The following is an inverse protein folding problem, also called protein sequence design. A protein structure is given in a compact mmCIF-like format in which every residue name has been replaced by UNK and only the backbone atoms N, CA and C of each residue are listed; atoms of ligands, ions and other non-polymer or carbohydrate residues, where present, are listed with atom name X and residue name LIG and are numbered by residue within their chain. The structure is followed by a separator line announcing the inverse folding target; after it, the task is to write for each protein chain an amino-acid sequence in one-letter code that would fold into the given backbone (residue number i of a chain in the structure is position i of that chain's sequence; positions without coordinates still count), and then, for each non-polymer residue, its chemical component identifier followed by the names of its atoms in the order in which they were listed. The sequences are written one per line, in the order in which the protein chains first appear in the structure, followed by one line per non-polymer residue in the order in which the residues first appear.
data_IF_965325749845
#
_entry.id   IF_965325749845
#
_cell.length_a   1.000
_cell.length_b   1.000
_cell.length_c   1.000
_cell.angle_alpha   90.00
_cell.angle_beta   90.00
_cell.angle_gamma   90.00
#
_symmetry.space_group_name_H-M   'P 1'
#
loop_
_entity.id
_entity.type
_entity.pdbx_description
1 polymer ?
#
# COMPACT_ATOMS: atom_id res chain seq x y z
N UNK A 1 -15.16 -15.13 41.12
CA UNK A 1 -15.59 -15.03 39.66
C UNK A 1 -15.06 -13.47 39.09
N UNK A 2 -15.33 -12.40 39.69
CA UNK A 2 -14.61 -11.08 39.25
C UNK A 2 -13.26 -11.00 39.00
N UNK A 3 -12.43 -11.55 39.64
CA UNK A 3 -10.79 -11.78 39.53
C UNK A 3 -10.82 -12.25 38.05
N UNK A 4 -11.17 -13.44 38.07
CA UNK A 4 -10.76 -14.01 36.68
C UNK A 4 -11.72 -13.63 35.48
N UNK A 5 -12.60 -13.05 35.82
CA UNK A 5 -12.98 -12.45 34.27
C UNK A 5 -12.18 -10.82 33.77
N UNK A 6 -11.64 -10.45 35.01
CA UNK A 6 -10.52 -9.11 34.98
C UNK A 6 -9.03 -9.39 34.48
N UNK A 7 -8.43 -10.78 34.42
CA UNK A 7 -7.82 -11.20 33.94
C UNK A 7 -7.35 -11.86 32.48
N UNK A 8 -9.25 -12.12 32.09
CA UNK A 8 -9.59 -12.58 30.73
C UNK A 8 -9.97 -11.45 29.86
N UNK A 9 -10.09 -10.01 30.47
CA UNK A 9 -10.08 -9.09 29.36
C UNK A 9 -8.79 -8.39 29.69
N UNK A 10 -7.73 -8.60 30.20
CA UNK A 10 -6.51 -7.70 30.24
C UNK A 10 -5.96 -8.78 29.19
N UNK A 11 -6.06 -10.18 29.10
CA UNK A 11 -5.83 -10.86 27.75
C UNK A 11 -6.22 -10.02 26.43
N UNK A 12 -7.09 -9.97 26.54
CA UNK A 12 -7.34 -9.89 25.18
C UNK A 12 -7.30 -7.93 25.04
N UNK A 13 -6.44 -7.35 25.29
CA UNK A 13 -6.36 -6.35 24.99
C UNK A 13 -5.34 -6.10 24.66
N UNK A 14 -4.14 -7.05 24.76
CA UNK A 14 -2.71 -7.00 24.30
C UNK A 14 -2.98 -7.71 22.81
N UNK A 15 -4.17 -8.32 22.30
CA UNK A 15 -3.92 -8.94 21.01
C UNK A 15 -4.52 -7.79 19.63
N UNK A 16 -4.89 -6.74 20.02
CA UNK A 16 -5.19 -5.32 19.70
C UNK A 16 -3.78 -4.71 19.05
N UNK A 17 -3.06 -4.62 19.77
CA UNK A 17 -1.59 -3.78 20.27
C UNK A 17 -0.48 -4.74 18.74
N UNK A 18 -0.58 -5.87 18.45
CA UNK A 18 -0.11 -6.92 17.61
C UNK A 18 0.12 -6.25 16.27
N UNK A 19 -0.67 -5.59 15.72
CA UNK A 19 -0.20 -5.55 13.92
C UNK A 19 0.69 -4.67 13.95
N UNK A 20 1.54 -5.49 13.04
CA UNK A 20 2.78 -4.82 12.57
C UNK A 20 2.01 -3.59 11.43
N UNK A 21 2.67 -2.70 11.56
CA UNK A 21 2.66 -1.55 10.36
C UNK A 21 3.04 -1.52 8.98
N UNK A 22 2.67 -1.63 8.33
CA UNK A 22 2.54 -2.58 6.56
C UNK A 22 3.16 -1.10 5.98
N UNK A 23 4.23 -1.30 5.82
CA UNK A 23 4.95 -0.32 4.65
C UNK A 23 4.45 -0.51 3.26
N UNK A 24 3.82 0.64 2.19
CA UNK A 24 4.64 0.33 1.17
C UNK A 24 5.81 1.16 0.40
N UNK A 25 5.87 -0.36 -0.09
CA UNK A 25 7.44 0.15 -0.71
C UNK A 25 7.44 0.20 -2.12
N UNK A 26 8.36 0.82 -2.58
CA UNK A 26 8.68 1.37 -4.24
C UNK A 26 9.66 0.39 -4.42
N UNK A 27 8.82 -0.72 -5.50
CA UNK A 27 10.14 -1.75 -6.04
C UNK A 27 10.91 -0.65 -7.24
N UNK A 28 10.19 -0.37 -8.11
CA UNK A 28 10.49 0.42 -8.87
C UNK A 28 9.65 1.27 -9.98
N UNK A 29 10.20 2.05 -10.72
CA UNK A 29 9.30 2.93 -11.47
C UNK A 29 9.94 3.55 -12.98
N UNK A 30 9.30 3.75 -13.96
CA UNK A 30 10.13 4.27 -15.25
C UNK A 30 11.16 5.48 -15.17
N UNK A 31 9.80 6.29 -14.25
CA UNK A 31 10.13 7.67 -13.83
C UNK A 31 9.84 8.65 -12.54
N UNK A 32 10.57 9.35 -11.73
CA UNK A 32 9.85 9.64 -10.73
C UNK A 32 10.29 11.42 -11.24
N UNK A 33 8.56 11.89 -10.77
CA UNK A 33 8.72 13.05 -10.33
C UNK A 33 8.11 13.51 -9.07
N UNK A 34 7.55 15.33 -9.00
CA UNK A 34 7.37 15.84 -7.75
C UNK A 34 7.08 17.24 -8.12
N UNK A 35 5.38 17.34 -7.39
CA UNK A 35 4.79 19.00 -7.82
C UNK A 35 3.88 19.38 -7.26
N UNK A 36 4.26 20.11 -6.10
CA UNK A 36 3.59 20.38 -4.83
C UNK A 36 3.00 21.38 -5.16
N UNK A 37 2.78 21.47 -6.14
CA UNK A 37 1.72 22.75 -6.71
C UNK A 37 0.23 22.30 -7.15
N UNK A 38 0.85 20.96 -7.27
CA UNK A 38 -0.66 20.18 -8.83
C UNK A 38 -0.80 19.42 -7.57
N UNK A 39 0.32 18.38 -7.24
CA UNK A 39 -0.14 17.04 -6.12
C UNK A 39 0.43 17.33 -5.04
N UNK A 40 0.42 18.00 -4.00
CA UNK A 40 1.27 18.10 -2.68
C UNK A 40 1.41 17.36 -2.18
N UNK A 41 2.58 16.63 -1.51
CA UNK A 41 2.69 15.91 -1.13
C UNK A 41 3.14 14.23 -1.33
N UNK A 42 2.89 14.30 -2.62
CA UNK A 42 2.98 13.20 -3.77
C UNK A 42 4.27 12.94 -4.43
N UNK A 43 4.68 11.93 -4.10
CA UNK A 43 5.60 11.17 -5.09
C UNK A 43 4.91 10.51 -6.49
N UNK A 44 5.30 11.16 -7.66
CA UNK A 44 4.84 11.07 -8.92
C UNK A 44 5.88 9.75 -9.83
N UNK A 45 4.99 8.93 -9.38
CA UNK A 45 5.67 7.36 -9.78
C UNK A 45 5.15 7.82 -11.78
N UNK A 46 5.67 6.96 -12.59
CA UNK A 46 5.24 6.29 -13.91
C UNK A 46 5.98 5.79 -14.31
N UNK A 47 5.17 4.91 -15.63
CA UNK A 47 6.01 3.65 -16.49
C UNK A 47 6.63 4.48 -17.26
N UNK A 48 7.63 3.85 -18.13
CA UNK A 48 7.95 3.69 -19.23
C UNK A 48 7.70 2.87 -20.43
N UNK A 49 8.67 3.06 -21.68
CA UNK A 49 8.40 1.72 -22.14
C UNK A 49 8.57 0.05 -21.65
N UNK A 50 9.31 0.32 -20.82
CA UNK A 50 9.77 -1.43 -20.60
C UNK A 50 9.78 -1.77 -19.00
N UNK A 51 9.00 -0.38 -18.17
CA UNK A 51 9.35 -0.26 -16.89
C UNK A 51 7.69 0.22 -16.19
N UNK A 52 6.68 -0.81 -15.63
CA UNK A 52 5.54 -0.21 -14.86
C UNK A 52 6.44 0.46 -13.56
N UNK A 53 5.00 1.30 -12.99
CA UNK A 53 5.32 1.26 -11.38
C UNK A 53 4.33 -0.13 -11.14
N UNK A 54 5.55 -0.16 -9.89
CA UNK A 54 5.53 -1.79 -9.11
C UNK A 54 5.73 -1.12 -7.47
N UNK A 55 4.36 -1.25 -6.72
CA UNK A 55 4.73 -1.29 -5.57
C UNK A 55 4.65 -2.57 -4.67
N UNK A 56 5.15 -2.76 -3.60
CA UNK A 56 4.49 -3.58 -2.79
C UNK A 56 3.92 -3.43 -1.80
N UNK A 57 2.99 -3.71 -1.27
CA UNK A 57 2.38 -3.38 0.05
C UNK A 57 1.89 -4.92 0.43
N UNK A 58 2.02 -5.08 1.93
CA UNK A 58 1.18 -6.16 2.65
C UNK A 58 1.33 -7.22 1.72
N UNK A 59 2.06 -7.82 1.12
CA UNK A 59 2.22 -9.12 0.86
C UNK A 59 1.93 -8.72 -0.55
N UNK A 60 1.42 -8.03 -1.65
CA UNK A 60 0.66 -7.45 -2.57
C UNK A 60 1.70 -7.30 -3.76
N UNK A 61 1.79 -7.45 -4.53
CA UNK A 61 2.24 -6.93 -5.52
C UNK A 61 1.43 -5.91 -6.62
N UNK A 62 1.22 -4.32 -6.99
CA UNK A 62 0.41 -3.65 -7.40
C UNK A 62 1.24 -3.30 -8.43
N UNK A 63 1.15 -3.07 -9.69
CA UNK A 63 1.30 -3.00 -10.77
C UNK A 63 0.03 -1.50 -11.83
N UNK A 64 1.25 -0.54 -12.08
CA UNK A 64 0.54 0.41 -12.48
C UNK A 64 0.59 1.26 -13.56
N UNK A 65 0.13 2.05 -14.58
CA UNK A 65 1.45 2.87 -15.62
C UNK A 65 1.36 4.66 -14.71
N UNK A 66 0.32 4.45 -13.27
CA UNK A 66 0.74 5.14 -12.54
C UNK A 66 0.57 5.74 -11.18
N UNK A 67 1.50 6.28 -10.67
CA UNK A 67 0.90 5.71 -9.03
C UNK A 67 1.40 7.46 -8.37
N UNK A 68 0.26 7.96 -7.35
CA UNK A 68 0.72 8.73 -6.74
C UNK A 68 1.33 8.11 -5.26
N UNK A 69 2.31 8.34 -4.59
CA UNK A 69 2.64 7.86 -3.15
C UNK A 69 3.08 9.05 -2.58
N UNK A 70 2.83 8.55 -1.21
CA UNK A 70 1.96 9.79 -0.21
C UNK A 70 3.10 8.98 1.03
N UNK A 71 4.15 9.32 1.39
CA UNK A 71 4.66 8.58 2.24
C UNK A 71 4.65 9.41 3.59
N UNK A 72 4.42 10.67 3.65
CA UNK A 72 3.75 10.57 5.22
C UNK A 72 2.87 10.08 5.62
N UNK A 73 1.66 9.70 4.72
CA UNK A 73 0.49 8.66 5.29
C UNK A 73 0.47 7.19 5.26
N UNK A 74 1.91 6.88 4.56
CA UNK A 74 1.90 5.85 3.50
C UNK A 74 0.62 5.12 2.98
N UNK A 75 0.47 6.11 2.24
CA UNK A 75 -0.95 5.58 1.13
C UNK A 75 -0.07 5.71 -0.03
N UNK A 76 -0.95 5.41 -1.36
CA UNK A 76 -1.07 5.19 -2.58
C UNK A 76 -2.50 5.54 -3.60
N UNK A 77 -2.14 5.87 -4.66
CA UNK A 77 -3.44 5.96 -5.45
C UNK A 77 -2.57 5.12 -6.95
N UNK A 78 -3.06 4.32 -7.53
CA UNK A 78 -2.81 3.89 -8.41
C UNK A 78 -3.48 3.93 -9.94
N UNK A 79 -3.01 4.36 -10.97
CA UNK A 79 -4.01 4.81 -12.13
C UNK A 79 -2.99 3.64 -13.31
N UNK A 80 -4.16 3.53 -14.30
CA UNK A 80 -4.18 2.55 -15.74
C UNK A 80 -3.44 1.23 -15.68
N UNK A 81 -3.92 0.70 -16.50
CA UNK A 81 -3.99 -0.91 -16.25
C UNK A 81 -3.53 -1.53 -14.98
N UNK A 82 -4.38 -1.06 -13.87
CA UNK A 82 -3.66 -1.52 -12.65
C UNK A 82 -4.06 -2.88 -12.31
N UNK A 83 -2.95 -3.97 -12.23
CA UNK A 83 -2.94 -5.15 -11.39
C UNK A 83 -2.14 -5.53 -10.13
N UNK A 84 -3.50 -5.94 -9.35
CA UNK A 84 -3.15 -6.37 -7.69
C UNK A 84 -2.38 -8.15 -8.06
N UNK A 85 -1.67 -8.45 -7.66
CA UNK A 85 -1.29 -9.93 -7.20
C UNK A 85 -1.15 -10.29 -5.93
N UNK A 86 -1.49 -11.28 -4.88
CA UNK A 86 -1.52 -11.21 -3.60
C UNK A 86 -1.33 -13.00 -3.57
N UNK A 87 -0.23 -13.59 -2.84
CA UNK A 87 0.03 -14.94 -2.81
C UNK A 87 0.26 -15.30 -4.63
N UNK A 88 -0.20 -16.59 -4.20
CA UNK A 88 -0.37 -17.81 -5.47
C UNK A 88 -1.69 -17.20 -6.53
N UNK A 89 -2.53 -16.93 -5.99
CA UNK A 89 -4.12 -16.82 -6.34
C UNK A 89 -5.02 -15.59 -6.53
N UNK A 90 -4.76 -15.03 -5.91
CA UNK A 90 -5.77 -13.69 -5.75
C UNK A 90 -4.94 -12.67 -7.26
N UNK A 91 -5.56 -12.33 -8.58
CA UNK A 91 -4.85 -11.32 -9.16
C UNK A 91 -6.36 -10.31 -9.39
N UNK A 92 -6.33 -9.36 -9.44
CA UNK A 92 -7.45 -8.13 -9.56
C UNK A 92 -6.75 -7.02 -10.41
N UNK A 93 -7.78 -6.81 -11.45
CA UNK A 93 -7.86 -5.72 -12.77
C UNK A 93 -8.52 -4.76 -12.46
N UNK A 94 -8.20 -3.72 -12.49
CA UNK A 94 -8.82 -2.73 -12.88
C UNK A 94 -8.45 -1.32 -13.57
N UNK A 95 -8.66 -0.02 -13.74
CA UNK A 95 -8.17 1.05 -14.18
C UNK A 95 -8.08 1.69 -13.13
N UNK A 96 -8.53 1.55 -12.07
CA UNK A 96 -7.69 2.85 -11.02
C UNK A 96 -7.89 2.04 -9.29
N UNK A 97 -7.03 2.55 -8.35
CA UNK A 97 -7.20 1.62 -6.97
C UNK A 97 -6.22 2.78 -6.50
N UNK A 98 -6.94 3.24 -5.17
CA UNK A 98 -6.94 4.14 -4.55
C UNK A 98 -7.43 4.01 -2.72
#
# INVERSE_FOLDING_TARGET
MKIKISILLLLIFNLIFCQEKKIIEIIEAGSFDRNEKINPGANILKKNDLIRVHLLHDGMNIYSDLAFFYKKNNSFKASGNVVVLQGDSIKLFSNNLD
#
